data_IF_131907618779
#
_entry.id   IF_131907618779
#
_cell.length_a   1.000
_cell.length_b   1.000
_cell.length_c   1.000
_cell.angle_alpha   90.00
_cell.angle_beta   90.00
_cell.angle_gamma   90.00
#
_symmetry.space_group_name_H-M   'P 1'
#
loop_
_entity.id
_entity.type
_entity.pdbx_description
1 polymer ?
#
# COMPACT_ATOMS: atom_id res chain seq x y z
N UNK A 1 68.10 -32.34 -28.54
CA UNK A 1 67.89 -32.74 -30.46
C UNK A 1 66.25 -33.91 -30.49
N UNK A 2 65.67 -32.87 -30.87
CA UNK A 2 64.13 -34.39 -31.28
C UNK A 2 63.27 -34.86 -30.38
N UNK A 3 61.85 -34.35 -30.47
CA UNK A 3 60.78 -34.27 -32.16
C UNK A 3 59.72 -34.10 -31.07
N UNK A 4 58.65 -33.41 -32.26
CA UNK A 4 57.12 -32.90 -31.96
C UNK A 4 56.16 -34.93 -31.94
N UNK A 5 55.69 -34.79 -30.97
CA UNK A 5 54.12 -35.56 -30.89
C UNK A 5 53.17 -35.16 -30.45
N UNK A 6 52.07 -34.42 -30.70
CA UNK A 6 50.60 -34.86 -31.15
C UNK A 6 49.64 -35.67 -30.63
N UNK A 7 48.67 -34.60 -29.72
CA UNK A 7 47.37 -35.14 -28.79
C UNK A 7 46.43 -34.20 -29.47
N UNK A 8 45.31 -34.65 -29.77
CA UNK A 8 44.17 -34.34 -31.01
C UNK A 8 43.30 -33.47 -29.63
N UNK A 9 43.16 -32.51 -30.60
CA UNK A 9 42.12 -30.89 -30.37
C UNK A 9 40.59 -32.14 -30.09
N UNK A 10 40.01 -32.68 -29.17
CA UNK A 10 38.94 -33.30 -28.87
C UNK A 10 37.70 -32.03 -28.54
N UNK A 11 37.03 -31.41 -29.63
CA UNK A 11 36.25 -30.45 -29.98
C UNK A 11 35.00 -30.82 -28.86
N UNK A 12 34.46 -30.20 -27.84
CA UNK A 12 33.65 -30.60 -27.06
C UNK A 12 32.83 -29.02 -27.41
N UNK A 13 31.84 -29.73 -27.62
CA UNK A 13 30.41 -28.25 -28.72
C UNK A 13 29.62 -27.99 -27.45
N UNK A 14 30.08 -27.18 -26.76
CA UNK A 14 28.93 -26.41 -25.97
C UNK A 14 28.13 -25.95 -26.33
N UNK A 15 27.11 -26.20 -26.59
CA UNK A 15 25.89 -25.29 -27.17
C UNK A 15 25.24 -24.20 -26.22
N UNK A 16 25.80 -23.76 -26.06
CA UNK A 16 25.57 -21.65 -25.46
C UNK A 16 24.28 -21.58 -25.94
N UNK A 17 22.78 -22.17 -25.70
CA UNK A 17 22.02 -21.98 -26.00
C UNK A 17 21.37 -20.49 -25.21
N UNK A 18 21.85 -18.97 -25.96
CA UNK A 18 21.42 -17.69 -26.03
C UNK A 18 20.08 -17.73 -26.35
N UNK A 19 19.44 -18.11 -24.84
CA UNK A 19 17.80 -17.93 -24.83
C UNK A 19 17.96 -16.24 -24.51
N UNK A 20 16.51 -15.59 -25.23
CA UNK A 20 16.55 -13.93 -25.21
C UNK A 20 16.26 -14.10 -23.71
N UNK A 21 17.26 -13.29 -23.25
CA UNK A 21 16.87 -12.16 -21.46
C UNK A 21 15.82 -11.64 -21.86
N UNK A 22 14.77 -12.41 -21.50
CA UNK A 22 12.95 -11.74 -21.46
C UNK A 22 13.82 -10.48 -20.83
N UNK A 23 13.82 -9.02 -20.87
CA UNK A 23 13.85 -7.92 -20.24
C UNK A 23 12.49 -7.94 -20.02
N UNK A 24 12.38 -8.17 -18.72
CA UNK A 24 10.78 -7.02 -18.15
C UNK A 24 11.06 -6.17 -18.27
N UNK A 25 10.55 -5.46 -19.28
CA UNK A 25 10.24 -4.25 -19.13
C UNK A 25 9.49 -3.38 -17.77
N UNK A 26 10.44 -3.25 -16.69
CA UNK A 26 9.73 -2.17 -16.11
C UNK A 26 8.84 -1.41 -16.71
N UNK A 27 7.44 -1.14 -17.03
CA UNK A 27 6.49 -0.42 -17.38
C UNK A 27 6.43 0.75 -16.12
N UNK A 28 7.61 1.55 -16.95
CA UNK A 28 7.56 3.31 -16.72
C UNK A 28 6.09 3.50 -15.51
N UNK A 29 6.47 3.92 -14.00
CA UNK A 29 5.76 4.29 -13.53
C UNK A 29 4.22 5.05 -14.09
N UNK A 30 3.42 4.04 -14.33
CA UNK A 30 2.36 5.04 -14.89
C UNK A 30 1.68 5.53 -14.05
N UNK A 31 1.74 6.80 -14.03
CA UNK A 31 0.73 7.36 -12.69
C UNK A 31 -1.00 6.98 -12.66
N UNK A 32 -1.61 6.48 -11.69
CA UNK A 32 -2.88 5.72 -11.50
C UNK A 32 -3.80 6.87 -11.93
N UNK A 33 -4.73 5.89 -12.53
CA UNK A 33 -5.83 6.49 -12.84
C UNK A 33 -6.50 7.24 -11.78
N UNK A 34 -7.40 8.71 -12.09
CA UNK A 34 -7.87 9.43 -10.69
C UNK A 34 -8.91 8.28 -10.03
N UNK A 35 -9.41 8.35 -8.32
CA UNK A 35 -9.81 7.78 -8.10
C UNK A 35 -9.23 6.36 -7.77
N UNK A 36 -8.09 5.85 -8.57
CA UNK A 36 -7.17 4.63 -8.17
C UNK A 36 -6.75 4.94 -6.99
N UNK A 37 -6.84 3.26 -5.91
CA UNK A 37 -6.60 3.45 -4.92
C UNK A 37 -6.89 3.79 -3.56
N UNK A 38 -7.78 4.78 -3.77
CA UNK A 38 -8.85 5.47 -3.12
C UNK A 38 -9.29 4.62 -2.01
N UNK A 39 -9.73 3.61 -2.19
CA UNK A 39 -10.29 2.69 -1.15
C UNK A 39 -9.40 1.26 0.00
N UNK A 40 -8.19 1.89 -1.08
CA UNK A 40 -7.51 1.14 -0.41
C UNK A 40 -6.33 1.90 0.93
N UNK A 41 -6.16 2.75 0.51
CA UNK A 41 -5.98 3.94 1.03
C UNK A 41 -6.75 4.05 2.68
N UNK A 42 -8.01 4.34 2.07
CA UNK A 42 -8.67 4.05 2.97
C UNK A 42 -8.66 3.43 4.33
N UNK A 43 -9.08 2.35 3.95
CA UNK A 43 -9.38 1.57 4.43
C UNK A 43 -7.87 0.68 5.74
N UNK A 44 -6.32 1.16 5.08
CA UNK A 44 -4.99 1.33 5.76
C UNK A 44 -5.33 2.26 6.67
N UNK A 45 -6.26 3.39 6.42
CA UNK A 45 -5.80 4.66 7.21
C UNK A 45 -6.98 4.52 8.87
N UNK A 46 -8.29 4.23 7.54
CA UNK A 46 -9.16 3.96 8.99
C UNK A 46 -8.35 2.78 10.00
N UNK A 47 -8.23 1.76 9.70
CA UNK A 47 -7.64 0.38 10.52
C UNK A 47 -6.56 1.26 10.87
N UNK A 48 -5.63 2.00 10.51
CA UNK A 48 -4.67 2.41 11.09
C UNK A 48 -4.73 3.43 12.52
N UNK A 49 -5.81 3.94 12.23
CA UNK A 49 -6.72 5.25 13.32
C UNK A 49 -7.00 4.60 14.08
N UNK A 50 -7.65 3.29 14.12
CA UNK A 50 -8.71 2.84 14.86
C UNK A 50 -7.39 1.83 15.77
N UNK A 51 -6.09 1.34 15.16
CA UNK A 51 -5.12 0.66 15.78
C UNK A 51 -4.54 1.49 17.27
N UNK A 52 -4.27 2.89 16.65
CA UNK A 52 -3.72 4.40 17.50
C UNK A 52 -4.90 4.48 18.86
N UNK A 53 -6.09 4.94 18.28
CA UNK A 53 -7.37 4.76 19.39
C UNK A 53 -6.93 3.70 20.22
N UNK A 54 -7.14 2.71 20.21
CA UNK A 54 -7.44 1.65 20.90
C UNK A 54 -5.91 1.23 21.62
N UNK A 55 -5.09 1.26 20.90
CA UNK A 55 -4.09 0.29 21.64
C UNK A 55 -2.46 1.58 21.91
N UNK A 56 -2.62 2.17 21.39
CA UNK A 56 -1.31 3.66 21.68
C UNK A 56 -2.46 4.82 22.30
N UNK A 57 -2.94 4.82 22.70
CA UNK A 57 -3.92 6.17 23.32
C UNK A 57 -2.84 7.16 24.44
N UNK A 58 -3.16 8.16 23.85
CA UNK A 58 -2.18 9.08 23.92
C UNK A 58 -0.63 9.30 23.97
N UNK A 59 0.15 8.05 23.26
CA UNK A 59 1.33 8.16 22.81
C UNK A 59 1.65 8.71 21.55
N UNK A 60 0.98 9.05 20.47
CA UNK A 60 1.54 10.03 19.69
C UNK A 60 0.51 10.63 19.27
N UNK A 61 0.00 11.83 19.51
CA UNK A 61 -1.71 12.79 19.71
C UNK A 61 -1.22 13.33 18.33
N UNK A 62 -0.17 13.67 17.69
CA UNK A 62 -0.06 14.51 16.08
C UNK A 62 0.04 13.51 15.19
N UNK A 63 0.37 12.13 15.35
CA UNK A 63 0.11 11.61 14.34
C UNK A 63 -1.44 10.80 13.98
N UNK A 64 -1.96 10.31 15.22
CA UNK A 64 -3.44 9.97 15.81
C UNK A 64 -4.40 11.33 14.89
N UNK A 65 -4.15 12.39 14.82
CA UNK A 65 -4.90 13.97 14.89
C UNK A 65 -4.89 13.79 13.15
N UNK A 66 -3.38 13.39 12.17
CA UNK A 66 -3.43 13.42 11.43
C UNK A 66 -4.22 12.30 10.37
N UNK A 67 -4.04 11.12 10.95
CA UNK A 67 -5.19 9.85 10.73
C UNK A 67 -6.43 10.10 10.59
N UNK A 68 -6.93 10.54 11.70
CA UNK A 68 -8.45 11.11 12.16
C UNK A 68 -8.80 12.28 10.40
N UNK A 69 -7.70 13.04 10.63
CA UNK A 69 -8.15 14.33 9.40
C UNK A 69 -7.83 13.58 8.02
N UNK A 70 -7.04 12.36 7.73
CA UNK A 70 -6.74 11.96 6.23
C UNK A 70 -7.90 10.59 6.23
N UNK A 71 -8.40 10.23 7.44
CA UNK A 71 -9.81 9.01 7.03
C UNK A 71 -10.81 10.13 6.64
N UNK A 72 -10.84 11.33 7.57
CA UNK A 72 -11.98 12.67 7.17
C UNK A 72 -12.39 13.38 5.48
N UNK A 73 -10.97 13.22 5.49
CA UNK A 73 -11.32 13.43 3.59
C UNK A 73 -11.11 12.76 3.03
N UNK A 74 -10.90 11.75 3.07
CA UNK A 74 -11.17 10.37 2.34
C UNK A 74 -12.59 10.42 2.58
N UNK A 75 -12.87 9.86 3.58
CA UNK A 75 -14.86 10.13 3.72
C UNK A 75 -15.60 10.80 2.95
N UNK A 76 -15.03 11.97 3.18
CA UNK A 76 -16.02 13.48 1.90
C UNK A 76 -15.56 13.12 0.85
N UNK A 77 -14.19 12.78 0.46
CA UNK A 77 -13.72 12.31 -1.18
C UNK A 77 -15.32 11.36 -1.68
N UNK A 78 -14.93 10.19 -0.89
CA UNK A 78 -15.97 9.23 -1.39
C UNK A 78 -17.38 9.29 -1.39
N UNK A 79 -17.85 10.48 -0.31
CA UNK A 79 -19.50 10.80 -0.50
C UNK A 79 -19.66 11.53 -1.68
N UNK A 80 -18.20 12.27 -2.05
CA UNK A 80 -18.51 13.33 -3.43
C UNK A 80 -18.94 12.58 -4.81
N UNK A 81 -18.03 11.77 -4.77
CA UNK A 81 -17.73 11.35 -6.16
C UNK A 81 -17.70 9.44 -6.20
N UNK A 82 -18.42 8.84 -5.32
CA UNK A 82 -18.53 7.61 -6.15
C UNK A 82 -19.66 7.84 -6.70
N UNK A 83 -19.86 6.59 -7.61
CA UNK A 83 -20.85 6.29 -8.94
C UNK A 83 -20.77 4.37 -8.61
N UNK A 84 -21.63 4.00 -8.52
CA UNK A 84 -22.71 4.67 -7.96
C UNK A 84 -22.56 5.28 -6.54
N UNK A 85 -23.70 6.39 -6.02
CA UNK A 85 -22.98 7.25 -4.94
C UNK A 85 -23.52 6.40 -3.60
N UNK A 86 -22.41 6.28 -2.72
CA UNK A 86 -22.17 5.85 -1.76
C UNK A 86 -23.14 6.95 -0.37
N UNK A 87 -23.75 6.28 0.60
CA UNK A 87 -24.24 7.25 1.74
C UNK A 87 -23.23 6.86 2.50
N UNK A 88 -23.64 8.03 4.01
CA UNK A 88 -23.17 8.06 4.83
C UNK A 88 -23.06 6.95 5.95
N UNK A 89 -23.96 6.14 5.91
CA UNK A 89 -24.05 4.56 6.45
C UNK A 89 -23.42 3.63 5.51
N UNK A 90 -22.95 3.86 4.29
CA UNK A 90 -22.33 2.73 3.60
C UNK A 90 -20.77 3.31 3.66
N UNK A 91 -20.39 4.52 3.82
CA UNK A 91 -19.57 4.97 4.58
C UNK A 91 -18.93 4.55 6.01
N UNK A 92 -19.78 4.52 7.32
CA UNK A 92 -19.74 3.64 8.54
C UNK A 92 -19.58 2.06 8.53
N UNK A 93 -20.65 1.82 7.30
CA UNK A 93 -20.17 0.04 7.47
C UNK A 93 -18.43 -0.20 6.40
N UNK A 94 -18.29 0.52 5.85
CA UNK A 94 -17.10 0.44 4.87
C UNK A 94 -16.01 0.65 6.17
N UNK A 95 -15.81 1.77 7.28
CA UNK A 95 -14.77 1.81 8.43
C UNK A 95 -15.32 0.68 9.21
N UNK A 96 -16.43 -0.21 9.36
CA UNK A 96 -16.46 -1.15 10.50
C UNK A 96 -15.65 -2.09 9.85
N UNK A 97 -16.49 -2.75 8.51
CA UNK A 97 -15.40 -3.78 7.98
C UNK A 97 -14.09 -3.64 8.15
N UNK A 98 -13.72 -2.68 7.04
CA UNK A 98 -12.04 -2.54 6.91
C UNK A 98 -11.21 -1.95 8.05
N UNK A 99 -11.49 -0.74 8.73
CA UNK A 99 -10.77 -0.34 9.55
C UNK A 99 -11.36 -1.06 10.63
N UNK A 100 -12.24 -1.59 10.63
CA UNK A 100 -12.12 -2.76 12.01
C UNK A 100 -12.69 -2.39 13.44
N UNK A 101 -13.44 -1.26 13.35
CA UNK A 101 -14.23 -0.37 14.22
C UNK A 101 -14.89 -0.91 15.61
N UNK A 102 -15.64 -2.41 14.99
CA UNK A 102 -16.39 -2.65 16.10
C UNK A 102 -15.22 -4.01 17.10
N UNK A 103 -14.11 -3.88 16.38
CA UNK A 103 -13.32 -5.32 17.01
C UNK A 103 -12.50 -4.65 18.36
N UNK A 104 -12.86 -5.71 19.10
CA UNK A 104 -12.63 -5.27 21.13
C UNK A 104 -11.00 -4.94 21.00
N UNK A 105 -10.01 -3.94 21.94
CA UNK A 105 -8.92 -3.52 22.21
C UNK A 105 -8.18 -4.69 22.40
N UNK A 106 -8.89 -5.94 23.42
CA UNK A 106 -8.09 -7.37 23.73
C UNK A 106 -7.84 -8.50 22.32
N UNK A 107 -8.31 -8.15 21.00
CA UNK A 107 -8.20 -8.80 20.09
C UNK A 107 -7.42 -8.06 19.35
N UNK A 108 -7.52 -6.68 19.10
CA UNK A 108 -6.58 -6.05 18.06
C UNK A 108 -5.83 -5.60 18.72
N UNK A 109 -5.27 -5.03 20.08
CA UNK A 109 -3.71 -5.24 20.31
C UNK A 109 -3.31 -5.97 20.92
N UNK A 110 -2.59 -7.12 19.87
CA UNK A 110 -2.06 -7.99 19.78
C UNK A 110 -0.82 -7.91 18.71
N UNK A 111 0.57 -8.50 18.98
CA UNK A 111 1.17 -8.48 17.93
C UNK A 111 0.85 -8.81 16.93
N UNK A 112 1.97 -8.13 15.57
CA UNK A 112 1.00 -8.77 14.91
C UNK A 112 1.01 -7.86 13.44
N UNK A 113 0.83 -8.14 11.80
CA UNK A 113 0.64 -7.30 10.95
C UNK A 113 0.18 -5.81 10.84
N UNK A 114 -1.13 -6.21 11.73
CA UNK A 114 -1.62 -4.51 11.83
C UNK A 114 -0.95 -3.52 12.92
N UNK A 115 -0.37 -4.31 14.12
CA UNK A 115 0.26 -3.46 14.79
C UNK A 115 1.78 -3.20 13.87
N UNK A 116 2.23 -4.04 13.69
CA UNK A 116 3.44 -3.46 12.51
C UNK A 116 3.07 -2.09 11.54
N UNK A 117 2.22 -2.60 10.83
CA UNK A 117 1.20 -1.44 9.65
C UNK A 117 1.36 0.03 10.73
N UNK A 118 0.65 -0.28 11.68
CA UNK A 118 0.36 1.39 12.69
C UNK A 118 2.62 1.62 13.13
N UNK A 119 3.33 0.89 13.59
CA UNK A 119 4.74 1.06 13.27
C UNK A 119 5.46 1.92 12.75
N UNK A 120 4.92 1.26 11.21
CA UNK A 120 5.65 1.70 10.25
C UNK A 120 4.61 3.18 9.46
N UNK A 121 3.47 3.42 10.00
CA UNK A 121 3.11 4.69 9.46
C UNK A 121 3.65 6.02 10.82
N UNK A 122 3.83 5.10 11.82
CA UNK A 122 4.42 6.10 12.84
C UNK A 122 5.73 6.32 12.76
N UNK A 123 6.20 5.96 11.94
CA UNK A 123 7.72 6.10 11.94
C UNK A 123 8.04 6.82 10.49
N UNK A 124 6.83 7.02 9.45
CA UNK A 124 7.08 8.08 8.23
C UNK A 124 6.84 9.34 8.75
N UNK A 125 5.86 9.45 9.96
CA UNK A 125 4.98 10.37 10.60
C UNK A 125 4.15 11.28 9.78
N UNK A 126 3.16 11.79 10.22
CA UNK A 126 2.16 12.95 9.94
C UNK A 126 2.59 13.64 9.06
N UNK A 127 3.03 14.35 8.41
CA UNK A 127 3.41 14.87 6.83
C UNK A 127 3.57 13.87 5.99
N UNK A 128 4.09 13.02 6.01
CA UNK A 128 3.85 11.47 5.00
C UNK A 128 2.41 11.39 4.42
N UNK A 129 1.32 10.96 5.75
CA UNK A 129 0.36 10.39 6.01
C UNK A 129 -0.70 11.90 5.31
N UNK A 130 -0.11 13.14 5.36
CA UNK A 130 -0.92 13.97 4.98
C UNK A 130 -0.28 14.26 3.24
N UNK A 131 0.67 13.90 2.82
CA UNK A 131 0.83 14.17 1.63
C UNK A 131 0.71 12.98 0.81
N UNK A 132 1.21 12.20 0.87
CA UNK A 132 0.11 10.67 0.02
C UNK A 132 -1.14 10.82 0.08
N UNK A 133 -2.13 11.11 1.43
CA UNK A 133 -3.51 11.27 1.10
C UNK A 133 -3.85 12.64 0.26
N UNK A 134 -3.09 13.70 0.68
CA UNK A 134 -3.54 14.90 -0.75
C UNK A 134 -3.12 14.40 -1.74
N UNK A 135 -1.99 13.87 -2.16
CA UNK A 135 -1.83 13.51 -3.62
C UNK A 135 -3.07 12.24 -3.77
N UNK A 136 -3.67 11.40 -3.40
CA UNK A 136 -4.42 10.15 -4.05
C UNK A 136 -5.70 10.73 -4.14
N UNK A 137 -5.86 12.24 -3.91
CA UNK A 137 -7.42 12.82 -3.73
C UNK A 137 -6.84 13.99 -4.50
N UNK A 138 -5.99 14.37 -4.89
CA UNK A 138 -5.82 15.49 -5.86
C UNK A 138 -6.58 15.60 -7.18
N UNK A 139 -7.12 14.29 -7.70
CA UNK A 139 -7.34 14.04 -9.13
C UNK A 139 -8.93 13.87 -8.66
N UNK A 140 -10.29 13.93 -8.66
CA UNK A 140 -11.33 13.64 -8.94
C UNK A 140 -11.76 12.12 -9.96
N UNK A 141 -12.47 11.17 -9.29
CA UNK A 141 -12.85 10.14 -9.50
C UNK A 141 -13.16 9.64 -9.24
N UNK A 142 -14.30 8.37 -9.62
CA UNK A 142 -14.71 7.23 -9.00
C UNK A 142 -14.07 6.67 -7.83
N UNK A 143 -13.81 6.35 -6.52
CA UNK A 143 -13.23 5.52 -5.75
C UNK A 143 -12.90 4.54 -6.06
N UNK A 144 -11.56 3.83 -6.02
CA UNK A 144 -11.45 2.14 -6.78
C UNK A 144 -10.40 1.56 -5.84
N UNK A 145 -10.45 0.46 -5.80
CA UNK A 145 -9.01 -0.18 -5.31
C UNK A 145 -7.58 -0.15 -5.93
N UNK A 146 -6.71 -0.72 -5.64
CA UNK A 146 -5.61 -0.57 -6.36
C UNK A 146 -4.38 -0.18 -5.44
N UNK A 147 -3.37 0.07 -6.07
CA UNK A 147 -2.28 -0.46 -5.07
C UNK A 147 -2.14 1.31 -4.56
N UNK A 148 -1.87 1.32 -3.02
CA UNK A 148 -1.99 2.70 -2.35
C UNK A 148 -0.50 2.53 -1.36
N UNK A 149 0.14 1.97 -1.47
CA UNK A 149 1.39 1.72 -0.71
C UNK A 149 2.64 1.28 -1.98
#
# INVERSE_FOLDING_TARGET
>A
MKKLIGVGLTLVLLASSSGPLIAIAQDGARKPLPGQGVLCSWAIMAAVAEIGRKCHAGENPELQAELDGAVARIDAYVLAYSDPAMTPAAVEEFKRFQGHTDTPAATMCVPGDRETMYQRLAQVGPDVIRTTTDDILERPGNPTWGDCL
#
